data_IF_529789811587
#
_entry.id   IF_529789811587
#
_cell.length_a   1.000
_cell.length_b   1.000
_cell.length_c   1.000
_cell.angle_alpha   90.00
_cell.angle_beta   90.00
_cell.angle_gamma   90.00
#
_symmetry.space_group_name_H-M   'P 1'
#
loop_
_entity.id
_entity.type
_entity.pdbx_description
1 polymer ?
#
# COMPACT_ATOMS: atom_id res chain seq x y z
N UNK A 1 -22.71 -7.68 -5.01
CA UNK A 1 -21.37 -8.39 -4.92
C UNK A 1 -21.16 -8.28 -6.43
N UNK A 2 -21.35 -8.72 -7.87
CA UNK A 2 -21.07 -8.87 -8.46
C UNK A 2 -19.78 -7.86 -9.30
N UNK A 3 -20.58 -6.42 -9.01
CA UNK A 3 -19.76 -4.90 -9.35
C UNK A 3 -18.24 -5.33 -8.03
N UNK A 4 -18.69 -5.37 -6.96
CA UNK A 4 -17.29 -5.36 -6.55
C UNK A 4 -16.39 -6.41 -6.40
N UNK A 5 -16.56 -7.42 -7.41
CA UNK A 5 -15.51 -8.68 -7.51
C UNK A 5 -14.88 -7.86 -9.19
N UNK A 6 -15.72 -7.44 -9.97
CA UNK A 6 -15.62 -6.62 -11.22
C UNK A 6 -14.59 -5.65 -10.67
N UNK A 7 -14.77 -4.68 -9.81
CA UNK A 7 -14.13 -3.77 -9.21
C UNK A 7 -12.74 -3.97 -9.03
N UNK A 8 -12.02 -5.11 -7.92
CA UNK A 8 -11.20 -5.70 -7.71
C UNK A 8 -10.14 -6.31 -9.04
N UNK A 9 -10.78 -7.03 -9.88
CA UNK A 9 -10.52 -7.19 -10.91
C UNK A 9 -9.84 -5.69 -11.90
N UNK A 10 -10.50 -5.11 -12.33
CA UNK A 10 -10.41 -4.05 -12.78
C UNK A 10 -9.39 -3.18 -12.06
N UNK A 11 -9.39 -2.82 -10.88
CA UNK A 11 -8.06 -2.47 -9.84
C UNK A 11 -6.50 -3.30 -9.99
N UNK A 12 -6.75 -4.58 -10.35
CA UNK A 12 -5.72 -5.21 -10.21
C UNK A 12 -4.98 -5.19 -11.75
N UNK A 13 -5.48 -5.03 -12.64
CA UNK A 13 -5.37 -4.87 -14.12
C UNK A 13 -4.42 -4.18 -14.14
N UNK A 14 -3.52 -4.36 -15.58
CA UNK A 14 -2.57 -3.39 -16.18
C UNK A 14 -3.09 -1.97 -15.94
N UNK A 15 -3.83 -1.80 -16.64
CA UNK A 15 -4.53 -0.78 -17.77
C UNK A 15 -5.02 0.65 -15.96
N UNK A 16 -5.35 -0.04 -15.52
CA UNK A 16 -6.41 0.35 -14.11
C UNK A 16 -4.81 0.86 -13.10
N UNK A 17 -3.55 -0.25 -12.69
CA UNK A 17 -2.51 0.83 -12.30
C UNK A 17 -1.59 1.59 -12.72
N UNK A 18 -1.41 1.59 -14.30
CA UNK A 18 -0.75 2.77 -14.94
C UNK A 18 -1.81 3.72 -15.00
N UNK A 19 -2.92 3.68 -15.17
CA UNK A 19 -3.76 4.99 -14.84
C UNK A 19 -3.61 5.75 -13.65
N UNK A 20 -3.63 5.51 -12.53
CA UNK A 20 -2.69 5.97 -11.31
C UNK A 20 -1.92 6.72 -11.46
N UNK A 21 -0.54 6.38 -12.39
CA UNK A 21 0.53 7.97 -12.35
C UNK A 21 0.28 8.03 -13.86
N UNK A 22 -0.55 7.76 -14.98
CA UNK A 22 -0.62 8.41 -16.06
C UNK A 22 -1.89 9.61 -16.09
N UNK A 23 -2.51 9.32 -14.91
CA UNK A 23 -3.48 10.48 -14.98
C UNK A 23 -4.01 10.95 -13.92
N UNK A 24 -3.68 9.73 -12.85
CA UNK A 24 -3.86 9.79 -11.11
C UNK A 24 -2.97 10.78 -10.84
N UNK A 25 -2.01 11.70 -10.90
CA UNK A 25 -0.98 11.74 -10.65
C UNK A 25 -0.15 11.48 -9.39
N UNK A 26 -0.56 9.59 -9.29
CA UNK A 26 -0.21 8.90 -8.09
C UNK A 26 1.15 8.00 -8.44
N UNK A 27 1.91 8.44 -7.74
CA UNK A 27 3.50 7.31 -8.21
C UNK A 27 3.62 6.19 -7.07
N UNK A 28 3.21 5.57 -6.35
CA UNK A 28 3.43 4.19 -5.69
C UNK A 28 4.26 3.52 -6.75
N UNK A 29 4.91 2.59 -5.96
CA UNK A 29 5.12 1.45 -6.92
C UNK A 29 3.44 0.09 -6.89
N UNK A 30 4.17 -0.01 -8.42
CA UNK A 30 2.62 -1.01 -9.06
C UNK A 30 2.93 -1.84 -8.46
N UNK A 31 2.62 -3.55 -7.74
CA UNK A 31 2.30 -4.42 -8.19
C UNK A 31 2.00 -5.21 -8.93
N UNK A 32 1.60 -5.18 -9.79
CA UNK A 32 1.31 -5.98 -11.15
C UNK A 32 2.30 -5.96 -12.07
N UNK A 33 3.50 -7.07 -12.43
CA UNK A 33 4.64 -7.12 -12.52
C UNK A 33 4.38 -6.84 -14.61
N UNK A 34 3.52 -6.72 -14.99
CA UNK A 34 3.17 -6.82 -16.37
C UNK A 34 3.09 -4.89 -16.78
N UNK A 35 2.57 -4.41 -15.82
CA UNK A 35 2.42 -2.84 -15.62
C UNK A 35 3.58 -2.14 -15.62
N UNK A 36 3.62 -0.75 -16.63
CA UNK A 36 4.73 0.09 -16.82
C UNK A 36 5.13 0.78 -15.35
N UNK A 37 5.80 0.96 -15.14
CA UNK A 37 5.68 1.78 -13.65
C UNK A 37 6.36 3.28 -14.32
N UNK A 38 5.79 3.97 -13.66
CA UNK A 38 6.24 5.49 -13.41
C UNK A 38 7.54 5.42 -13.77
N UNK A 39 8.60 6.43 -14.44
CA UNK A 39 9.84 7.20 -14.61
C UNK A 39 9.78 7.89 -12.92
N UNK A 40 9.02 8.11 -11.99
CA UNK A 40 9.17 8.92 -10.88
C UNK A 40 8.75 7.92 -9.56
N UNK A 41 8.13 6.32 -10.19
CA UNK A 41 8.51 5.76 -9.29
C UNK A 41 9.50 5.48 -8.60
N UNK A 42 9.98 4.88 -7.20
CA UNK A 42 11.17 4.59 -6.57
C UNK A 42 10.91 2.95 -7.20
N UNK A 43 12.30 2.32 -7.71
CA UNK A 43 12.39 0.76 -8.11
C UNK A 43 12.76 -0.33 -7.31
N UNK A 44 11.87 -0.91 -6.87
CA UNK A 44 11.87 -2.03 -5.70
C UNK A 44 12.82 -3.03 -5.94
N UNK A 45 13.54 -3.05 -6.46
CA UNK A 45 15.36 -4.01 -6.27
C UNK A 45 16.24 -3.00 -5.95
N UNK A 46 16.51 -1.57 -5.91
CA UNK A 46 16.77 -1.01 -5.30
C UNK A 46 16.84 -0.04 -3.99
N UNK A 47 15.84 -0.61 -3.58
CA UNK A 47 15.65 -0.47 -2.42
C UNK A 47 15.80 -1.68 -1.08
N UNK A 48 16.75 -1.38 -0.06
CA UNK A 48 16.24 -2.21 1.40
C UNK A 48 14.66 -2.65 2.09
N UNK A 49 14.15 -3.57 1.82
CA UNK A 49 12.98 -3.52 2.41
C UNK A 49 13.07 -4.36 3.34
N UNK A 50 12.23 -4.42 4.65
CA UNK A 50 12.39 -5.61 5.64
C UNK A 50 11.13 -6.47 5.02
N UNK A 51 10.75 -7.28 5.42
CA UNK A 51 9.82 -8.62 5.38
C UNK A 51 8.76 -7.84 6.07
N UNK A 52 7.84 -7.26 5.85
CA UNK A 52 6.65 -6.76 6.77
C UNK A 52 5.80 -7.98 6.70
N UNK A 53 5.79 -8.03 8.13
CA UNK A 53 4.21 -8.97 8.52
C UNK A 53 3.54 -8.24 8.72
N UNK A 54 2.36 -8.74 7.66
CA UNK A 54 1.10 -8.21 7.58
C UNK A 54 0.00 -9.24 8.44
N UNK A 55 0.33 -10.31 8.88
CA UNK A 55 -0.58 -11.03 9.62
C UNK A 55 -0.75 -10.54 11.40
N UNK A 56 0.45 -9.82 11.47
CA UNK A 56 0.63 -9.50 12.85
C UNK A 56 0.03 -7.64 12.78
N UNK A 57 0.70 -6.96 11.95
CA UNK A 57 0.53 -5.86 12.17
C UNK A 57 -0.91 -5.62 11.41
N UNK A 58 -1.49 -6.54 10.83
CA UNK A 58 -2.55 -6.29 9.85
C UNK A 58 -3.79 -6.46 10.92
N UNK A 59 -3.70 -6.93 12.29
CA UNK A 59 -4.65 -7.29 13.19
C UNK A 59 -4.83 -6.21 13.91
N UNK A 60 -6.19 -6.64 14.31
CA UNK A 60 -6.68 -5.08 14.97
C UNK A 60 -6.54 -4.97 16.03
N UNK A 61 -6.03 -6.35 17.11
CA UNK A 61 -5.29 -6.18 18.46
C UNK A 61 -3.98 -5.03 18.30
N UNK A 62 -3.30 -5.80 17.37
CA UNK A 62 -2.20 -5.17 17.61
C UNK A 62 -2.04 -3.65 16.74
N UNK A 63 -3.05 -2.89 16.04
CA UNK A 63 -3.06 -1.97 15.53
C UNK A 63 -3.58 -1.17 16.67
N UNK A 64 -4.38 -1.82 17.61
CA UNK A 64 -4.87 -1.00 18.69
C UNK A 64 -3.83 -1.01 19.78
N UNK A 65 -3.49 -1.88 20.17
CA UNK A 65 -2.13 -1.61 20.74
C UNK A 65 -1.07 -0.61 20.42
N UNK A 66 -0.51 -0.53 19.21
CA UNK A 66 0.72 0.09 18.68
C UNK A 66 -0.15 1.87 18.55
N UNK A 67 -1.11 1.70 18.60
CA UNK A 67 -1.93 3.45 18.27
C UNK A 67 -1.78 3.97 19.73
N UNK A 68 -2.65 2.98 21.00
CA UNK A 68 -2.82 3.60 22.19
C UNK A 68 -1.41 3.62 23.16
N UNK A 69 -0.13 2.93 22.88
CA UNK A 69 1.13 3.26 22.85
C UNK A 69 1.71 4.56 22.82
N UNK A 70 1.73 5.01 20.93
CA UNK A 70 1.93 5.84 20.76
C UNK A 70 1.36 7.25 21.65
N UNK A 71 0.07 7.07 21.57
CA UNK A 71 -0.92 8.65 22.11
C UNK A 71 -0.28 8.50 23.33
N UNK A 72 -0.02 7.57 24.77
CA UNK A 72 -0.27 7.44 25.85
C UNK A 72 1.28 8.06 25.76
N UNK A 73 2.69 7.63 25.03
CA UNK A 73 3.96 7.34 25.48
C UNK A 73 4.83 8.45 24.58
N UNK A 74 4.40 9.10 23.53
CA UNK A 74 4.69 9.60 22.34
C UNK A 74 4.17 10.90 22.33
N UNK A 75 2.24 10.94 22.49
CA UNK A 75 1.55 12.28 21.93
C UNK A 75 1.78 12.71 23.82
N UNK A 76 0.87 12.26 24.83
CA UNK A 76 1.27 12.38 25.74
C UNK A 76 2.21 12.76 27.13
N UNK A 77 2.99 12.06 26.51
CA UNK A 77 4.54 11.44 27.33
C UNK A 77 5.17 12.85 27.98
N UNK A 78 4.74 14.09 28.34
CA UNK A 78 5.37 15.13 28.88
C UNK A 78 4.94 15.12 29.88
#
# INVERSE_FOLDING_TARGET
MENAKLFVDWALSKEAQELSWKKGQSYQILTNTTAETSPNSLKLDQLKLIDYDMDTYGASDMRKKLITKWVNDVKMGH
#
